data_IF_312199444687
#
_entry.id   IF_312199444687
#
_cell.length_a   1.000
_cell.length_b   1.000
_cell.length_c   1.000
_cell.angle_alpha   90.00
_cell.angle_beta   90.00
_cell.angle_gamma   90.00
#
_symmetry.space_group_name_H-M   'P 1'
#
loop_
_entity.id
_entity.type
_entity.pdbx_description
1 polymer ?
2 polymer ?
3 polymer ?
4 non-polymer ?
5 non-polymer ?
#
loop_
_entity_poly.entity_id
_entity_poly.type
_entity_poly.pdbx_seq_one_letter_code
_entity_poly.pdbx_strand_id
2 'polyribonucleotide' '(GTP)GCGGC' ?
3 'polydeoxyribonucleotide' '(DG)(DC)(DC)(DG)(DC)(DC)(DA)(DA)(DC)(DA)(DT)(DA)' ?
#
# COMPACT_ATOMS: atom_id res chain seq x y z
N UNK A 5 1.14 24.54 -25.39
CA UNK A 5 0.84 23.69 -26.57
C UNK A 5 0.03 22.47 -26.14
N UNK A 6 0.15 22.12 -24.86
CA UNK A 6 -0.56 20.98 -24.31
C UNK A 6 -1.98 21.34 -23.88
N UNK A 7 -2.91 20.43 -24.14
CA UNK A 7 -4.33 20.61 -23.80
C UNK A 7 -4.82 19.71 -22.67
N UNK A 8 -5.88 20.14 -21.98
CA UNK A 8 -6.41 19.41 -20.83
C UNK A 8 -6.95 18.00 -21.06
N UNK A 9 -7.80 17.83 -22.07
CA UNK A 9 -8.36 16.50 -22.37
C UNK A 9 -7.30 15.58 -22.99
N UNK A 10 -6.04 15.82 -22.66
CA UNK A 10 -4.93 15.05 -23.22
C UNK A 10 -4.10 14.43 -22.10
N UNK A 11 -4.27 14.97 -20.90
CA UNK A 11 -3.54 14.53 -19.73
C UNK A 11 -3.67 13.05 -19.39
N UNK A 12 -4.91 12.57 -19.25
CA UNK A 12 -5.13 11.16 -18.93
C UNK A 12 -4.18 10.29 -19.74
N UNK A 13 -4.09 10.57 -21.04
CA UNK A 13 -3.22 9.80 -21.91
C UNK A 13 -1.74 10.03 -21.59
N UNK A 14 -1.38 11.31 -21.50
CA UNK A 14 0.00 11.66 -21.20
C UNK A 14 0.48 10.92 -19.96
N UNK A 15 -0.36 10.90 -18.93
CA UNK A 15 0.01 10.24 -17.67
C UNK A 15 0.55 8.84 -17.90
N UNK A 16 -0.02 8.17 -18.89
CA UNK A 16 0.36 6.81 -19.22
C UNK A 16 1.66 6.73 -20.01
N UNK A 17 1.81 7.65 -20.95
CA UNK A 17 2.96 7.66 -21.84
C UNK A 17 4.20 8.40 -21.39
N UNK A 18 3.99 9.58 -20.81
CA UNK A 18 5.13 10.38 -20.41
C UNK A 18 5.32 10.69 -18.92
N UNK A 19 4.28 10.56 -18.12
CA UNK A 19 4.45 10.86 -16.70
C UNK A 19 5.31 9.81 -16.03
N UNK A 20 6.17 10.22 -15.07
CA UNK A 20 7.01 9.24 -14.40
C UNK A 20 6.11 8.56 -13.39
N UNK A 21 6.43 7.33 -12.98
CA UNK A 21 5.55 6.67 -12.01
C UNK A 21 4.91 7.53 -10.92
N UNK A 22 5.67 8.45 -10.33
CA UNK A 22 5.13 9.28 -9.26
C UNK A 22 3.97 10.16 -9.72
N UNK A 23 4.16 10.90 -10.79
CA UNK A 23 3.09 11.74 -11.26
C UNK A 23 1.92 10.90 -11.76
N UNK A 24 2.21 9.76 -12.39
CA UNK A 24 1.16 8.87 -12.90
C UNK A 24 0.21 8.48 -11.77
N UNK A 25 0.78 7.99 -10.67
CA UNK A 25 0.01 7.61 -9.48
C UNK A 25 -0.88 8.75 -9.02
N UNK A 26 -0.25 9.89 -8.77
CA UNK A 26 -0.94 11.07 -8.30
C UNK A 26 -2.08 11.47 -9.22
N UNK A 27 -1.89 11.26 -10.52
CA UNK A 27 -2.93 11.61 -11.46
C UNK A 27 -4.12 10.66 -11.35
N UNK A 28 -3.84 9.35 -11.38
CA UNK A 28 -4.88 8.33 -11.26
C UNK A 28 -5.67 8.52 -9.96
N UNK A 29 -4.95 8.75 -8.86
CA UNK A 29 -5.59 8.95 -7.58
C UNK A 29 -6.54 10.15 -7.66
N UNK A 30 -6.13 11.19 -8.38
CA UNK A 30 -6.97 12.38 -8.51
C UNK A 30 -8.23 12.11 -9.32
N UNK A 31 -8.16 11.24 -10.31
CA UNK A 31 -9.34 10.94 -11.14
C UNK A 31 -10.29 10.00 -10.41
N UNK A 32 -9.72 9.09 -9.64
CA UNK A 32 -10.54 8.14 -8.92
C UNK A 32 -11.23 8.80 -7.72
N UNK A 33 -10.46 9.51 -6.93
CA UNK A 33 -11.01 10.14 -5.73
C UNK A 33 -11.54 11.55 -5.89
N UNK A 34 -11.26 12.14 -7.04
CA UNK A 34 -11.71 13.49 -7.29
C UNK A 34 -11.12 14.43 -6.25
N UNK A 35 -9.97 14.05 -5.69
CA UNK A 35 -9.32 14.85 -4.69
C UNK A 35 -7.90 14.36 -4.40
N UNK A 36 -7.14 15.20 -3.72
CA UNK A 36 -5.76 14.89 -3.33
C UNK A 36 -5.38 15.64 -2.06
N UNK A 37 -4.66 14.97 -1.17
CA UNK A 37 -4.23 15.60 0.06
C UNK A 37 -3.13 16.62 -0.27
N UNK A 38 -2.86 17.52 0.68
CA UNK A 38 -1.87 18.57 0.47
C UNK A 38 -0.57 18.12 -0.20
N UNK A 39 0.08 17.11 0.37
CA UNK A 39 1.33 16.63 -0.19
C UNK A 39 1.26 16.34 -1.68
N UNK A 40 0.20 15.64 -2.09
CA UNK A 40 0.02 15.31 -3.48
C UNK A 40 -0.36 16.53 -4.31
N UNK A 41 -1.14 17.44 -3.73
CA UNK A 41 -1.54 18.63 -4.47
C UNK A 41 -0.31 19.48 -4.78
N UNK A 42 0.67 19.47 -3.88
CA UNK A 42 1.88 20.26 -4.10
C UNK A 42 2.73 19.68 -5.21
N UNK A 43 3.14 18.43 -5.05
CA UNK A 43 3.97 17.74 -6.02
C UNK A 43 3.35 17.68 -7.40
N UNK A 44 2.09 17.30 -7.47
CA UNK A 44 1.43 17.16 -8.77
C UNK A 44 1.16 18.47 -9.46
N UNK A 45 0.64 19.44 -8.72
CA UNK A 45 0.35 20.74 -9.31
C UNK A 45 1.58 21.41 -9.89
N UNK A 46 2.69 21.46 -9.15
CA UNK A 46 3.89 22.10 -9.66
C UNK A 46 4.36 21.33 -10.86
N UNK A 47 4.20 20.02 -10.85
CA UNK A 47 4.59 19.21 -12.01
C UNK A 47 3.80 19.64 -13.24
N UNK A 48 2.47 19.69 -13.09
CA UNK A 48 1.60 20.10 -14.18
C UNK A 48 2.01 21.47 -14.72
N UNK A 49 2.48 22.33 -13.81
CA UNK A 49 2.88 23.65 -14.23
C UNK A 49 4.17 23.51 -15.02
N UNK A 50 5.05 22.66 -14.52
CA UNK A 50 6.32 22.45 -15.20
C UNK A 50 6.18 21.94 -16.61
N UNK A 51 5.15 21.12 -16.88
CA UNK A 51 4.94 20.55 -18.22
C UNK A 51 4.24 21.49 -19.16
N UNK A 52 3.62 22.54 -18.67
CA UNK A 52 2.99 23.45 -19.60
C UNK A 52 1.69 24.11 -19.23
N UNK A 53 0.93 23.54 -18.32
CA UNK A 53 -0.34 24.15 -17.95
C UNK A 53 -0.21 25.61 -17.52
N UNK A 54 -1.16 26.44 -17.93
CA UNK A 54 -1.13 27.82 -17.54
C UNK A 54 -2.04 27.89 -16.34
N UNK A 55 -2.05 29.04 -15.67
CA UNK A 55 -2.87 29.25 -14.48
C UNK A 55 -4.35 29.08 -14.80
N UNK A 56 -4.74 29.45 -16.00
CA UNK A 56 -6.14 29.32 -16.38
C UNK A 56 -6.50 27.85 -16.49
N UNK A 57 -5.58 27.06 -17.05
CA UNK A 57 -5.81 25.63 -17.20
C UNK A 57 -5.79 24.93 -15.85
N UNK A 58 -4.78 25.27 -15.06
CA UNK A 58 -4.61 24.69 -13.74
C UNK A 58 -5.88 24.84 -12.91
N UNK A 59 -6.37 26.07 -12.81
CA UNK A 59 -7.57 26.35 -12.04
C UNK A 59 -8.76 25.56 -12.58
N UNK A 60 -8.78 25.37 -13.89
CA UNK A 60 -9.87 24.62 -14.49
C UNK A 60 -9.72 23.11 -14.20
N UNK A 61 -8.55 22.58 -14.51
CA UNK A 61 -8.24 21.18 -14.28
C UNK A 61 -8.59 20.72 -12.88
N UNK A 62 -8.19 21.52 -11.89
CA UNK A 62 -8.45 21.20 -10.50
C UNK A 62 -9.91 21.44 -10.05
N UNK A 63 -10.48 22.58 -10.43
CA UNK A 63 -11.86 22.89 -10.04
C UNK A 63 -12.75 21.79 -10.59
N UNK A 64 -12.61 21.52 -11.88
CA UNK A 64 -13.38 20.50 -12.55
C UNK A 64 -13.36 19.17 -11.80
N UNK A 65 -12.17 18.70 -11.47
CA UNK A 65 -12.05 17.43 -10.78
C UNK A 65 -12.54 17.46 -9.34
N UNK A 66 -12.57 18.64 -8.74
CA UNK A 66 -13.00 18.74 -7.35
C UNK A 66 -14.52 18.90 -7.19
N UNK A 67 -15.19 19.33 -8.24
CA UNK A 67 -16.65 19.51 -8.21
C UNK A 67 -17.25 18.11 -8.17
N UNK A 68 -16.59 17.18 -8.83
CA UNK A 68 -17.01 15.77 -8.88
C UNK A 68 -16.90 15.11 -7.50
N UNK A 69 -16.25 15.81 -6.57
CA UNK A 69 -16.11 15.31 -5.20
C UNK A 69 -17.40 15.70 -4.49
N UNK A 70 -18.26 16.34 -5.27
CA UNK A 70 -19.58 16.81 -4.86
C UNK A 70 -19.59 17.94 -3.83
N UNK A 71 -18.47 18.67 -3.76
CA UNK A 71 -18.36 19.78 -2.82
C UNK A 71 -18.70 21.12 -3.48
N UNK A 72 -18.99 22.11 -2.65
CA UNK A 72 -19.35 23.43 -3.14
C UNK A 72 -18.34 24.00 -4.12
N UNK A 73 -18.77 24.27 -5.36
CA UNK A 73 -17.84 24.82 -6.34
C UNK A 73 -17.41 26.19 -5.84
N UNK A 74 -18.01 26.61 -4.73
CA UNK A 74 -17.69 27.88 -4.07
C UNK A 74 -16.72 27.56 -2.96
N UNK A 75 -16.95 26.45 -2.26
CA UNK A 75 -16.06 26.05 -1.17
C UNK A 75 -14.69 25.78 -1.80
N UNK A 76 -14.65 25.72 -3.13
CA UNK A 76 -13.41 25.49 -3.86
C UNK A 76 -12.64 26.82 -4.01
N UNK A 77 -13.30 27.86 -4.55
CA UNK A 77 -12.64 29.15 -4.71
C UNK A 77 -12.22 29.69 -3.34
N UNK A 78 -12.97 29.32 -2.31
CA UNK A 78 -12.68 29.73 -0.93
C UNK A 78 -11.24 29.31 -0.58
N UNK A 79 -11.02 28.00 -0.41
CA UNK A 79 -9.69 27.54 -0.08
C UNK A 79 -8.73 27.36 -1.25
N UNK A 80 -8.85 26.20 -1.90
CA UNK A 80 -8.01 25.76 -3.02
C UNK A 80 -7.58 26.68 -4.16
N UNK A 81 -8.45 27.60 -4.59
CA UNK A 81 -8.11 28.49 -5.70
C UNK A 81 -6.94 29.41 -5.40
N UNK A 82 -7.00 30.07 -4.24
CA UNK A 82 -5.94 30.98 -3.85
C UNK A 82 -4.59 30.32 -3.89
N UNK A 83 -4.51 29.12 -3.35
CA UNK A 83 -3.25 28.43 -3.31
C UNK A 83 -2.74 28.08 -4.69
N UNK A 84 -3.63 27.71 -5.60
CA UNK A 84 -3.16 27.35 -6.93
C UNK A 84 -2.46 28.56 -7.53
N UNK A 85 -3.10 29.72 -7.38
CA UNK A 85 -2.57 30.96 -7.91
C UNK A 85 -1.25 31.35 -7.27
N UNK A 86 -1.09 31.03 -5.99
CA UNK A 86 0.14 31.38 -5.31
C UNK A 86 1.29 30.52 -5.81
N UNK A 87 0.95 29.36 -6.37
CA UNK A 87 1.95 28.44 -6.93
C UNK A 87 2.55 29.02 -8.21
N UNK A 88 1.69 29.65 -9.00
CA UNK A 88 2.13 30.28 -10.24
C UNK A 88 2.64 31.70 -9.95
N UNK A 89 2.83 32.02 -8.67
CA UNK A 89 3.34 33.33 -8.29
C UNK A 89 2.38 34.50 -8.45
N UNK A 90 1.08 34.23 -8.37
CA UNK A 90 0.13 35.31 -8.53
C UNK A 90 -0.53 35.71 -7.24
N UNK A 91 0.21 35.60 -6.14
CA UNK A 91 -0.27 35.96 -4.81
C UNK A 91 0.90 36.24 -3.89
N UNK A 92 0.67 37.05 -2.87
CA UNK A 92 1.71 37.39 -1.91
C UNK A 92 3.05 37.84 -2.47
N UNK A 93 4.12 37.14 -2.05
CA UNK A 93 5.50 37.39 -2.46
C UNK A 93 5.66 37.30 -3.98
N UNK A 94 4.78 36.52 -4.60
CA UNK A 94 4.77 36.29 -6.05
C UNK A 94 6.01 35.55 -6.52
N UNK A 95 6.07 34.27 -6.19
CA UNK A 95 7.19 33.43 -6.60
C UNK A 95 6.71 32.30 -7.50
N UNK A 96 7.25 32.25 -8.70
CA UNK A 96 6.89 31.20 -9.65
C UNK A 96 7.65 29.95 -9.23
N UNK A 97 7.08 29.16 -8.33
CA UNK A 97 7.75 27.95 -7.85
C UNK A 97 8.14 26.88 -8.87
N UNK A 98 9.41 26.50 -8.81
CA UNK A 98 9.96 25.47 -9.65
C UNK A 98 9.40 24.17 -9.13
N UNK A 99 9.11 23.21 -10.02
CA UNK A 99 8.57 21.91 -9.58
C UNK A 99 9.59 21.12 -8.76
N UNK A 100 9.11 20.15 -7.98
CA UNK A 100 9.95 19.34 -7.11
C UNK A 100 10.98 18.45 -7.81
N UNK A 101 12.15 18.33 -7.21
CA UNK A 101 13.25 17.50 -7.72
C UNK A 101 13.11 16.09 -7.15
N UNK A 102 13.75 15.10 -7.77
CA UNK A 102 13.61 13.75 -7.24
C UNK A 102 14.12 13.64 -5.83
N UNK A 103 15.35 14.08 -5.61
CA UNK A 103 15.92 13.98 -4.29
C UNK A 103 14.97 14.51 -3.21
N UNK A 104 14.34 15.65 -3.47
CA UNK A 104 13.41 16.22 -2.49
C UNK A 104 12.29 15.23 -2.24
N UNK A 105 11.63 14.83 -3.33
CA UNK A 105 10.53 13.89 -3.29
C UNK A 105 10.90 12.62 -2.50
N UNK A 106 12.13 12.15 -2.71
CA UNK A 106 12.60 10.93 -2.07
C UNK A 106 13.04 11.03 -0.61
N UNK A 107 13.67 12.13 -0.24
CA UNK A 107 14.14 12.28 1.14
C UNK A 107 13.29 13.12 2.07
N UNK A 108 12.17 13.68 1.60
CA UNK A 108 11.34 14.50 2.47
C UNK A 108 9.86 14.17 2.45
N UNK A 109 9.12 14.81 3.35
CA UNK A 109 7.67 14.64 3.48
C UNK A 109 7.21 13.24 3.09
N UNK A 110 7.69 12.20 3.79
CA UNK A 110 7.29 10.83 3.48
C UNK A 110 5.77 10.78 3.53
N UNK A 111 5.16 9.96 2.67
CA UNK A 111 3.72 9.81 2.61
C UNK A 111 3.13 8.86 3.63
N UNK A 112 1.89 9.12 4.03
CA UNK A 112 1.17 8.30 5.00
C UNK A 112 -0.13 7.86 4.37
N UNK A 113 -0.91 7.07 5.09
CA UNK A 113 -2.19 6.59 4.54
C UNK A 113 -3.04 7.74 4.05
N UNK A 114 -3.56 7.61 2.83
CA UNK A 114 -4.39 8.64 2.24
C UNK A 114 -3.62 9.51 1.25
N UNK A 115 -2.29 9.52 1.40
CA UNK A 115 -1.43 10.31 0.53
C UNK A 115 -0.96 9.43 -0.60
N UNK A 116 -0.70 10.04 -1.76
CA UNK A 116 -0.22 9.32 -2.95
C UNK A 116 1.04 9.95 -3.53
N UNK A 117 1.50 11.04 -2.92
CA UNK A 117 2.69 11.73 -3.36
C UNK A 117 3.90 10.90 -2.93
N UNK A 118 5.11 11.42 -3.16
CA UNK A 118 6.31 10.69 -2.80
C UNK A 118 6.88 9.99 -4.02
N UNK A 119 7.84 9.09 -3.81
CA UNK A 119 8.48 8.35 -4.90
C UNK A 119 8.15 6.86 -4.76
N UNK A 120 7.40 6.29 -5.72
CA UNK A 120 7.02 4.87 -5.65
C UNK A 120 8.18 3.92 -5.39
N UNK A 121 9.29 4.15 -6.06
CA UNK A 121 10.47 3.28 -5.91
C UNK A 121 11.03 3.37 -4.49
N UNK A 122 10.64 4.39 -3.76
CA UNK A 122 11.14 4.58 -2.40
C UNK A 122 10.09 4.39 -1.32
N UNK A 123 8.89 4.88 -1.57
CA UNK A 123 7.83 4.79 -0.58
C UNK A 123 6.83 3.65 -0.74
N UNK A 124 6.82 2.96 -1.89
CA UNK A 124 5.92 1.83 -2.06
C UNK A 124 6.70 0.59 -1.67
N UNK A 125 6.12 -0.26 -0.83
CA UNK A 125 6.83 -1.47 -0.40
C UNK A 125 6.99 -2.43 -1.59
N UNK A 126 8.16 -3.09 -1.70
CA UNK A 126 8.48 -4.05 -2.77
C UNK A 126 7.32 -4.85 -3.36
N UNK A 127 6.41 -5.29 -2.51
CA UNK A 127 5.28 -6.09 -2.99
C UNK A 127 4.18 -5.30 -3.68
N UNK A 128 3.94 -4.08 -3.20
CA UNK A 128 2.94 -3.21 -3.80
C UNK A 128 3.50 -2.62 -5.08
N UNK A 129 4.79 -2.26 -5.04
CA UNK A 129 5.45 -1.69 -6.20
C UNK A 129 5.36 -2.72 -7.34
N UNK A 130 5.68 -3.98 -7.03
CA UNK A 130 5.63 -5.04 -8.02
C UNK A 130 4.27 -5.07 -8.72
N UNK A 131 3.20 -5.02 -7.92
CA UNK A 131 1.88 -5.03 -8.51
C UNK A 131 1.67 -3.86 -9.46
N UNK A 132 2.09 -2.67 -9.04
CA UNK A 132 1.95 -1.48 -9.89
C UNK A 132 2.71 -1.74 -11.19
N UNK A 133 3.97 -2.12 -11.05
CA UNK A 133 4.81 -2.41 -12.19
C UNK A 133 4.07 -3.32 -13.17
N UNK A 134 3.52 -4.39 -12.64
CA UNK A 134 2.79 -5.30 -13.48
C UNK A 134 1.62 -4.58 -14.09
N UNK A 135 0.93 -3.75 -13.31
CA UNK A 135 -0.25 -3.02 -13.81
C UNK A 135 0.08 -2.12 -14.99
N UNK A 136 1.33 -1.70 -15.06
CA UNK A 136 1.76 -0.87 -16.17
C UNK A 136 2.23 -1.77 -17.31
N UNK A 137 2.09 -3.07 -17.11
CA UNK A 137 2.48 -4.07 -18.11
C UNK A 137 3.98 -4.07 -18.42
N UNK A 138 4.79 -4.05 -17.37
CA UNK A 138 6.24 -4.05 -17.48
C UNK A 138 6.71 -5.52 -17.47
N UNK A 139 7.59 -5.88 -18.39
CA UNK A 139 8.05 -7.26 -18.44
C UNK A 139 8.72 -7.76 -17.14
N UNK A 140 8.24 -8.91 -16.63
CA UNK A 140 8.73 -9.56 -15.42
C UNK A 140 10.25 -9.58 -15.29
N UNK A 141 10.91 -9.32 -16.41
CA UNK A 141 12.37 -9.30 -16.39
C UNK A 141 12.82 -7.97 -15.83
N UNK A 142 12.28 -6.90 -16.40
CA UNK A 142 12.64 -5.56 -15.95
C UNK A 142 12.11 -5.33 -14.54
N UNK A 143 10.90 -5.83 -14.28
CA UNK A 143 10.29 -5.69 -12.97
C UNK A 143 11.32 -6.21 -11.96
N UNK A 144 11.90 -7.35 -12.27
CA UNK A 144 12.91 -7.97 -11.43
C UNK A 144 14.17 -7.11 -11.36
N UNK A 145 14.52 -6.49 -12.47
CA UNK A 145 15.71 -5.66 -12.56
C UNK A 145 15.53 -4.36 -11.79
N UNK A 146 14.27 -3.92 -11.68
CA UNK A 146 13.92 -2.70 -10.96
C UNK A 146 14.00 -2.95 -9.47
N UNK A 147 13.27 -3.97 -9.02
CA UNK A 147 13.23 -4.34 -7.62
C UNK A 147 14.64 -4.45 -7.03
N UNK A 148 15.59 -4.90 -7.85
CA UNK A 148 16.98 -5.03 -7.43
C UNK A 148 17.54 -3.66 -7.10
N UNK A 149 17.45 -2.77 -8.09
CA UNK A 149 17.92 -1.42 -7.94
C UNK A 149 17.28 -0.85 -6.68
N UNK A 150 15.96 -1.00 -6.56
CA UNK A 150 15.22 -0.51 -5.40
C UNK A 150 15.83 -1.01 -4.09
N UNK A 151 16.19 -2.28 -4.07
CA UNK A 151 16.79 -2.88 -2.90
C UNK A 151 18.16 -2.27 -2.60
N UNK A 152 18.79 -1.71 -3.63
CA UNK A 152 20.09 -1.07 -3.45
C UNK A 152 19.91 0.43 -3.27
N UNK A 153 18.67 0.83 -3.06
CA UNK A 153 18.30 2.23 -2.86
C UNK A 153 18.64 3.15 -4.04
N UNK A 154 18.74 2.58 -5.23
CA UNK A 154 19.03 3.36 -6.43
C UNK A 154 17.66 3.61 -7.10
N UNK A 155 16.80 4.33 -6.37
CA UNK A 155 15.44 4.67 -6.79
C UNK A 155 15.36 5.36 -8.14
N UNK A 156 16.16 6.40 -8.32
CA UNK A 156 16.16 7.17 -9.56
C UNK A 156 16.56 6.33 -10.77
N UNK A 157 17.54 5.45 -10.54
CA UNK A 157 18.03 4.54 -11.58
C UNK A 157 16.91 3.58 -11.93
N UNK A 158 16.30 2.99 -10.91
CA UNK A 158 15.19 2.10 -11.13
C UNK A 158 14.13 2.82 -11.98
N UNK A 159 13.98 4.13 -11.79
CA UNK A 159 12.99 4.86 -12.57
C UNK A 159 13.45 5.03 -14.00
N UNK A 160 14.77 5.17 -14.18
CA UNK A 160 15.30 5.32 -15.51
C UNK A 160 15.03 3.99 -16.22
N UNK A 161 15.21 2.91 -15.46
CA UNK A 161 14.97 1.58 -15.96
C UNK A 161 13.54 1.50 -16.50
N UNK A 162 12.59 2.08 -15.75
CA UNK A 162 11.17 2.11 -16.10
C UNK A 162 10.97 2.91 -17.39
N UNK A 163 11.74 3.98 -17.53
CA UNK A 163 11.66 4.83 -18.71
C UNK A 163 11.97 3.97 -19.94
N UNK A 164 13.19 3.42 -19.94
CA UNK A 164 13.72 2.61 -21.02
C UNK A 164 12.76 1.52 -21.48
N UNK A 165 11.99 1.01 -20.54
CA UNK A 165 11.06 -0.04 -20.84
C UNK A 165 9.78 0.40 -21.48
N UNK A 166 9.16 1.43 -20.93
CA UNK A 166 7.89 1.90 -21.48
C UNK A 166 8.09 2.69 -22.76
N UNK A 167 9.35 2.89 -23.16
CA UNK A 167 9.62 3.62 -24.41
C UNK A 167 10.34 2.73 -25.40
N UNK A 168 10.64 1.50 -24.98
CA UNK A 168 11.34 0.54 -25.83
C UNK A 168 12.64 1.12 -26.35
N UNK A 169 13.54 1.42 -25.42
CA UNK A 169 14.85 1.97 -25.77
C UNK A 169 15.88 1.30 -24.89
N UNK A 170 17.11 1.23 -25.39
CA UNK A 170 18.18 0.59 -24.65
C UNK A 170 18.76 1.42 -23.51
N UNK A 171 18.97 2.70 -23.80
CA UNK A 171 19.56 3.64 -22.84
C UNK A 171 18.73 4.92 -22.89
N UNK A 172 18.17 5.31 -21.76
CA UNK A 172 17.36 6.53 -21.70
C UNK A 172 18.20 7.71 -22.22
N UNK A 173 19.50 7.65 -21.97
CA UNK A 173 20.42 8.68 -22.43
C UNK A 173 20.48 9.96 -21.63
N UNK A 174 20.40 9.83 -20.31
CA UNK A 174 20.45 10.98 -19.41
C UNK A 174 20.35 10.46 -17.99
N UNK A 175 20.81 11.24 -17.03
CA UNK A 175 20.72 10.82 -15.64
C UNK A 175 19.50 11.53 -15.08
N UNK A 176 18.58 10.77 -14.49
CA UNK A 176 17.34 11.33 -13.92
C UNK A 176 17.47 11.92 -12.54
N UNK A 177 16.91 13.10 -12.35
CA UNK A 177 16.93 13.75 -11.04
C UNK A 177 15.85 14.80 -10.87
N UNK A 178 14.87 14.81 -11.79
CA UNK A 178 13.73 15.72 -11.71
C UNK A 178 12.58 15.16 -12.57
N UNK A 179 11.40 15.02 -11.97
CA UNK A 179 10.22 14.48 -12.68
C UNK A 179 9.95 15.07 -14.06
N UNK A 180 10.03 16.39 -14.19
CA UNK A 180 9.75 17.02 -15.48
C UNK A 180 10.83 16.75 -16.50
N UNK A 181 11.96 16.24 -16.02
CA UNK A 181 13.05 15.87 -16.90
C UNK A 181 12.56 14.59 -17.57
N UNK A 182 12.05 13.67 -16.75
CA UNK A 182 11.50 12.41 -17.25
C UNK A 182 10.48 12.73 -18.34
N UNK A 183 9.61 13.69 -18.05
CA UNK A 183 8.58 14.06 -18.99
C UNK A 183 9.15 14.50 -20.32
N UNK A 184 9.96 15.54 -20.29
CA UNK A 184 10.55 16.07 -21.51
C UNK A 184 11.24 15.02 -22.35
N UNK A 185 12.10 14.23 -21.72
CA UNK A 185 12.83 13.21 -22.45
C UNK A 185 11.84 12.27 -23.11
N UNK A 186 10.73 12.01 -22.44
CA UNK A 186 9.72 11.15 -23.04
C UNK A 186 9.14 11.82 -24.26
N UNK A 187 8.70 13.06 -24.09
CA UNK A 187 8.10 13.82 -25.17
C UNK A 187 9.02 13.91 -26.37
N UNK A 188 10.32 13.84 -26.12
CA UNK A 188 11.29 13.90 -27.21
C UNK A 188 11.16 12.72 -28.13
N UNK A 189 10.99 11.55 -27.54
CA UNK A 189 10.88 10.34 -28.33
C UNK A 189 9.50 10.16 -28.97
N UNK A 190 8.44 10.47 -28.23
CA UNK A 190 7.09 10.32 -28.76
C UNK A 190 6.65 11.49 -29.65
N UNK A 191 6.80 12.71 -29.19
CA UNK A 191 6.42 13.86 -30.01
C UNK A 191 7.66 14.44 -30.66
N UNK B 6 -8.32 -16.46 -3.02
CA UNK B 6 -8.39 -17.55 -4.03
C UNK B 6 -7.01 -17.86 -4.57
N UNK B 7 -6.37 -16.85 -5.12
CA UNK B 7 -5.03 -16.97 -5.68
C UNK B 7 -3.93 -17.19 -4.62
N UNK B 8 -3.17 -18.27 -4.75
CA UNK B 8 -2.11 -18.61 -3.77
C UNK B 8 -0.90 -17.65 -3.80
N UNK B 9 -0.58 -17.10 -4.97
CA UNK B 9 0.57 -16.19 -5.09
C UNK B 9 0.13 -14.74 -4.92
N UNK B 10 -1.11 -14.55 -4.50
CA UNK B 10 -1.67 -13.24 -4.29
C UNK B 10 -1.73 -12.96 -2.81
N UNK B 11 -1.33 -13.94 -2.01
CA UNK B 11 -1.37 -13.81 -0.57
C UNK B 11 -0.48 -12.70 -0.05
N UNK B 12 0.79 -12.69 -0.45
CA UNK B 12 1.68 -11.64 0.05
C UNK B 12 1.04 -10.27 -0.15
N UNK B 13 0.52 -10.01 -1.33
CA UNK B 13 -0.11 -8.73 -1.60
C UNK B 13 -1.27 -8.52 -0.61
N UNK B 14 -2.15 -9.50 -0.55
CA UNK B 14 -3.32 -9.46 0.32
C UNK B 14 -3.04 -9.10 1.78
N UNK B 15 -1.92 -9.59 2.31
CA UNK B 15 -1.57 -9.37 3.70
C UNK B 15 -1.34 -7.89 4.01
N UNK B 16 -1.08 -7.12 2.97
CA UNK B 16 -0.84 -5.70 3.12
C UNK B 16 -2.15 -4.94 3.09
N UNK B 17 -3.02 -5.31 2.15
CA UNK B 17 -4.30 -4.64 1.96
C UNK B 17 -5.48 -5.09 2.81
N UNK B 18 -5.67 -6.38 2.94
CA UNK B 18 -6.83 -6.85 3.67
C UNK B 18 -6.65 -7.56 5.02
N UNK B 19 -5.47 -8.09 5.31
CA UNK B 19 -5.24 -8.79 6.58
C UNK B 19 -5.26 -7.86 7.78
N UNK B 20 -5.90 -8.29 8.88
CA UNK B 20 -5.88 -7.38 10.02
C UNK B 20 -4.43 -7.40 10.53
N UNK B 21 -4.08 -6.49 11.45
CA UNK B 21 -2.69 -6.56 11.91
C UNK B 21 -2.22 -7.89 12.50
N UNK B 22 -3.12 -8.65 13.12
CA UNK B 22 -2.72 -9.91 13.72
C UNK B 22 -2.25 -10.84 12.64
N UNK B 23 -3.07 -11.02 11.62
CA UNK B 23 -2.74 -11.94 10.54
C UNK B 23 -1.60 -11.41 9.70
N UNK B 24 -1.58 -10.10 9.48
CA UNK B 24 -0.53 -9.49 8.67
C UNK B 24 0.83 -9.77 9.30
N UNK B 25 0.87 -9.75 10.63
CA UNK B 25 2.07 -10.00 11.42
C UNK B 25 2.49 -11.46 11.34
N UNK B 26 1.52 -12.35 11.52
CA UNK B 26 1.76 -13.79 11.44
C UNK B 26 2.29 -14.16 10.06
N UNK B 27 1.77 -13.53 9.02
CA UNK B 27 2.21 -13.84 7.67
C UNK B 27 3.60 -13.34 7.38
N UNK B 28 3.91 -12.20 7.98
CA UNK B 28 5.23 -11.63 7.81
C UNK B 28 6.25 -12.57 8.45
N UNK B 29 5.94 -13.02 9.66
CA UNK B 29 6.83 -13.92 10.37
C UNK B 29 6.99 -15.25 9.65
N UNK B 30 5.91 -15.74 9.04
CA UNK B 30 5.98 -17.01 8.32
C UNK B 30 6.95 -16.90 7.14
N UNK B 31 6.78 -15.86 6.34
CA UNK B 31 7.63 -15.65 5.19
C UNK B 31 9.09 -15.47 5.56
N UNK B 32 9.36 -14.88 6.73
CA UNK B 32 10.73 -14.62 7.16
C UNK B 32 11.43 -15.80 7.79
N UNK B 33 10.72 -16.55 8.61
CA UNK B 33 11.37 -17.67 9.26
C UNK B 33 10.98 -19.00 8.63
N UNK B 34 10.13 -18.94 7.60
CA UNK B 34 9.68 -20.13 6.89
C UNK B 34 9.02 -21.09 7.86
N UNK B 35 8.45 -20.51 8.92
CA UNK B 35 7.81 -21.30 9.97
C UNK B 35 7.15 -20.49 11.09
N UNK B 36 6.07 -21.04 11.64
CA UNK B 36 5.34 -20.39 12.72
C UNK B 36 5.10 -21.42 13.79
N UNK B 37 5.19 -21.00 15.05
CA UNK B 37 4.95 -21.93 16.16
C UNK B 37 3.50 -22.44 16.19
N UNK B 38 3.19 -23.34 17.10
CA UNK B 38 1.85 -23.88 17.16
C UNK B 38 0.77 -22.79 17.25
N UNK B 39 0.87 -21.92 18.26
CA UNK B 39 -0.11 -20.86 18.41
C UNK B 39 -0.42 -20.15 17.11
N UNK B 40 0.63 -19.86 16.35
CA UNK B 40 0.44 -19.20 15.07
C UNK B 40 -0.11 -20.08 13.96
N UNK B 41 0.32 -21.35 13.88
CA UNK B 41 -0.18 -22.23 12.83
C UNK B 41 -1.67 -22.28 13.02
N UNK B 42 -2.05 -22.19 14.29
CA UNK B 42 -3.44 -22.22 14.69
C UNK B 42 -4.20 -20.96 14.25
N UNK B 43 -3.81 -19.81 14.79
CA UNK B 43 -4.50 -18.58 14.46
C UNK B 43 -4.52 -18.33 12.96
N UNK B 44 -3.34 -18.32 12.35
CA UNK B 44 -3.22 -18.08 10.92
C UNK B 44 -3.80 -19.22 10.08
N UNK B 45 -3.56 -20.47 10.46
CA UNK B 45 -4.11 -21.56 9.67
C UNK B 45 -5.61 -21.44 9.44
N UNK B 46 -6.39 -21.32 10.52
CA UNK B 46 -7.83 -21.22 10.43
C UNK B 46 -8.26 -19.97 9.71
N UNK B 47 -7.44 -18.92 9.84
CA UNK B 47 -7.74 -17.67 9.17
C UNK B 47 -7.71 -17.92 7.68
N UNK B 48 -6.61 -18.48 7.19
CA UNK B 48 -6.45 -18.76 5.76
C UNK B 48 -7.56 -19.63 5.23
N UNK B 49 -8.13 -20.46 6.09
CA UNK B 49 -9.24 -21.29 5.64
C UNK B 49 -10.49 -20.42 5.50
N UNK B 50 -10.69 -19.54 6.46
CA UNK B 50 -11.84 -18.65 6.44
C UNK B 50 -11.91 -17.74 5.23
N UNK B 51 -10.77 -17.24 4.76
CA UNK B 51 -10.78 -16.35 3.60
C UNK B 51 -11.04 -17.10 2.30
N UNK B 52 -10.93 -18.45 2.33
CA UNK B 52 -11.20 -19.23 1.13
C UNK B 52 -10.27 -20.32 0.66
N UNK B 53 -9.07 -20.43 1.22
CA UNK B 53 -8.15 -21.46 0.78
C UNK B 53 -8.77 -22.84 0.91
N UNK B 54 -8.37 -23.73 0.01
CA UNK B 54 -8.83 -25.10 0.00
C UNK B 54 -7.77 -25.93 0.72
N UNK B 55 -8.16 -27.11 1.18
CA UNK B 55 -7.21 -27.96 1.88
C UNK B 55 -5.95 -28.16 1.04
N UNK B 56 -6.14 -28.37 -0.27
CA UNK B 56 -5.02 -28.58 -1.18
C UNK B 56 -4.15 -27.32 -1.28
N UNK B 57 -4.80 -26.17 -1.27
CA UNK B 57 -4.05 -24.92 -1.33
C UNK B 57 -3.25 -24.79 -0.03
N UNK B 58 -3.98 -24.86 1.08
CA UNK B 58 -3.38 -24.76 2.39
C UNK B 58 -2.16 -25.65 2.49
N UNK B 59 -2.35 -26.94 2.20
CA UNK B 59 -1.23 -27.91 2.27
C UNK B 59 -0.05 -27.43 1.45
N UNK B 60 -0.32 -27.06 0.20
CA UNK B 60 0.73 -26.59 -0.68
C UNK B 60 1.35 -25.36 -0.04
N UNK B 61 0.51 -24.39 0.31
CA UNK B 61 0.96 -23.15 0.93
C UNK B 61 1.92 -23.43 2.08
N UNK B 62 1.51 -24.31 2.99
CA UNK B 62 2.31 -24.63 4.16
C UNK B 62 3.57 -25.41 3.89
N UNK B 63 3.49 -26.44 3.04
CA UNK B 63 4.69 -27.21 2.76
C UNK B 63 5.72 -26.32 2.06
N UNK B 64 5.29 -25.75 0.95
CA UNK B 64 6.11 -24.87 0.13
C UNK B 64 6.98 -23.95 1.00
N UNK B 65 6.43 -23.44 2.09
CA UNK B 65 7.16 -22.53 2.97
C UNK B 65 7.94 -23.20 4.09
N UNK B 66 7.66 -24.47 4.37
CA UNK B 66 8.40 -25.19 5.41
C UNK B 66 9.59 -25.99 4.84
N UNK B 67 9.62 -26.11 3.52
CA UNK B 67 10.72 -26.78 2.85
C UNK B 67 11.90 -25.80 2.84
N UNK B 68 11.54 -24.52 2.74
CA UNK B 68 12.51 -23.43 2.75
C UNK B 68 13.19 -23.38 4.12
N UNK B 69 12.60 -24.09 5.08
CA UNK B 69 13.17 -24.16 6.41
C UNK B 69 14.23 -25.25 6.41
N UNK B 70 14.56 -25.68 5.20
CA UNK B 70 15.54 -26.73 4.93
C UNK B 70 15.22 -28.05 5.62
N UNK B 71 14.01 -28.18 6.14
CA UNK B 71 13.57 -29.41 6.79
C UNK B 71 13.09 -30.43 5.76
N UNK B 72 13.10 -31.71 6.17
CA UNK B 72 12.70 -32.82 5.31
C UNK B 72 11.27 -32.70 4.80
N UNK B 73 11.08 -32.71 3.47
CA UNK B 73 9.76 -32.60 2.85
C UNK B 73 8.82 -33.69 3.35
N UNK B 74 9.39 -34.71 3.98
CA UNK B 74 8.64 -35.84 4.54
C UNK B 74 8.38 -35.59 6.00
N UNK B 75 9.38 -35.03 6.68
CA UNK B 75 9.28 -34.71 8.09
C UNK B 75 8.04 -33.85 8.25
N UNK B 76 7.65 -33.19 7.16
CA UNK B 76 6.49 -32.33 7.17
C UNK B 76 5.22 -33.16 7.10
N UNK B 77 5.17 -34.08 6.14
CA UNK B 77 4.00 -34.94 5.98
C UNK B 77 3.82 -35.78 7.23
N UNK B 78 4.93 -36.09 7.89
CA UNK B 78 4.87 -36.91 9.10
C UNK B 78 4.05 -36.30 10.23
N UNK B 79 4.15 -34.99 10.40
CA UNK B 79 3.38 -34.34 11.44
C UNK B 79 2.38 -33.32 10.94
N UNK B 80 2.92 -32.17 10.53
CA UNK B 80 2.14 -31.04 10.06
C UNK B 80 0.92 -31.25 9.17
N UNK B 81 1.05 -32.03 8.09
CA UNK B 81 -0.07 -32.22 7.18
C UNK B 81 -1.32 -32.82 7.85
N UNK B 82 -1.14 -33.74 8.77
CA UNK B 82 -2.31 -34.32 9.43
C UNK B 82 -3.06 -33.19 10.10
N UNK B 83 -2.34 -32.40 10.89
CA UNK B 83 -2.97 -31.28 11.60
C UNK B 83 -3.76 -30.40 10.65
N UNK B 84 -3.16 -30.07 9.52
CA UNK B 84 -3.81 -29.20 8.56
C UNK B 84 -5.11 -29.79 8.04
N UNK B 85 -5.11 -31.10 7.81
CA UNK B 85 -6.31 -31.74 7.35
C UNK B 85 -7.36 -31.81 8.46
N UNK B 86 -6.92 -32.01 9.70
CA UNK B 86 -7.85 -32.05 10.81
C UNK B 86 -8.42 -30.63 11.06
N UNK B 87 -7.68 -29.61 10.61
CA UNK B 87 -8.13 -28.23 10.76
C UNK B 87 -9.31 -28.03 9.84
N UNK B 88 -9.28 -28.68 8.69
CA UNK B 88 -10.37 -28.57 7.71
C UNK B 88 -11.41 -29.67 7.89
N UNK B 89 -11.42 -30.29 9.06
CA UNK B 89 -12.40 -31.33 9.32
C UNK B 89 -12.30 -32.51 8.37
N UNK B 90 -11.08 -33.01 8.18
CA UNK B 90 -10.87 -34.17 7.32
C UNK B 90 -10.11 -35.30 8.03
N UNK B 91 -10.20 -35.31 9.35
CA UNK B 91 -9.54 -36.32 10.15
C UNK B 91 -10.24 -36.45 11.50
N UNK B 92 -10.23 -37.66 12.05
CA UNK B 92 -10.87 -37.90 13.34
C UNK B 92 -12.32 -37.43 13.41
N UNK B 93 -12.61 -36.66 14.45
CA UNK B 93 -13.93 -36.10 14.73
C UNK B 93 -14.52 -35.44 13.49
N UNK B 94 -13.64 -34.94 12.63
CA UNK B 94 -14.02 -34.27 11.40
C UNK B 94 -14.87 -33.03 11.69
N UNK B 95 -14.25 -32.06 12.37
CA UNK B 95 -14.95 -30.84 12.73
C UNK B 95 -14.33 -29.70 11.93
N UNK B 96 -15.13 -29.04 11.09
CA UNK B 96 -14.62 -27.92 10.29
C UNK B 96 -14.59 -26.68 11.18
N UNK B 97 -13.50 -26.57 11.94
CA UNK B 97 -13.32 -25.48 12.90
C UNK B 97 -13.47 -24.11 12.33
N UNK B 98 -14.25 -23.28 13.01
CA UNK B 98 -14.49 -21.91 12.62
C UNK B 98 -13.26 -21.14 13.10
N UNK B 99 -12.82 -20.12 12.35
CA UNK B 99 -11.65 -19.33 12.74
C UNK B 99 -11.83 -18.61 14.07
N UNK B 100 -10.71 -18.25 14.68
CA UNK B 100 -10.70 -17.56 15.96
C UNK B 100 -11.32 -16.18 15.92
N UNK B 101 -12.12 -15.88 16.92
CA UNK B 101 -12.75 -14.58 17.02
C UNK B 101 -11.74 -13.69 17.73
N UNK B 102 -11.95 -12.38 17.62
CA UNK B 102 -11.04 -11.40 18.24
C UNK B 102 -10.94 -11.53 19.75
N UNK B 103 -12.07 -11.80 20.40
CA UNK B 103 -12.02 -11.93 21.84
C UNK B 103 -11.21 -13.16 22.27
N UNK B 104 -11.29 -14.24 21.50
CA UNK B 104 -10.54 -15.46 21.81
C UNK B 104 -9.06 -15.16 21.71
N UNK B 105 -8.71 -14.53 20.59
CA UNK B 105 -7.33 -14.18 20.32
C UNK B 105 -6.82 -13.23 21.38
N UNK B 106 -7.64 -12.24 21.74
CA UNK B 106 -7.22 -11.27 22.74
C UNK B 106 -7.08 -11.81 24.16
N UNK B 107 -8.12 -12.47 24.65
CA UNK B 107 -8.17 -12.97 26.02
C UNK B 107 -7.55 -14.33 26.36
N UNK B 108 -7.22 -15.13 25.35
CA UNK B 108 -6.66 -16.43 25.62
C UNK B 108 -5.37 -16.77 24.90
N UNK B 109 -4.78 -17.89 25.30
CA UNK B 109 -3.56 -18.39 24.70
C UNK B 109 -2.55 -17.31 24.43
N UNK B 110 -2.21 -16.54 25.47
CA UNK B 110 -1.23 -15.46 25.34
C UNK B 110 0.09 -15.95 24.74
N UNK B 111 0.64 -15.21 23.76
CA UNK B 111 1.90 -15.60 23.15
C UNK B 111 3.13 -15.42 24.05
N UNK B 112 4.21 -16.13 23.72
CA UNK B 112 5.47 -16.10 24.47
C UNK B 112 6.58 -15.80 23.48
N UNK B 113 7.81 -15.95 23.93
CA UNK B 113 8.94 -15.71 23.06
C UNK B 113 8.90 -16.74 21.94
N UNK B 114 9.08 -16.28 20.71
CA UNK B 114 9.05 -17.17 19.56
C UNK B 114 7.71 -17.10 18.86
N UNK B 115 6.71 -16.56 19.56
CA UNK B 115 5.35 -16.43 19.03
C UNK B 115 5.03 -15.08 18.37
N UNK B 116 4.04 -15.12 17.47
CA UNK B 116 3.61 -13.95 16.76
C UNK B 116 2.09 -13.93 16.68
N UNK B 117 1.45 -14.87 17.36
CA UNK B 117 0.00 -14.91 17.38
C UNK B 117 -0.52 -13.93 18.40
N UNK B 118 -1.82 -13.92 18.62
CA UNK B 118 -2.36 -12.99 19.58
C UNK B 118 -2.80 -11.74 18.88
N UNK B 119 -3.10 -10.70 19.64
CA UNK B 119 -3.55 -9.46 19.06
C UNK B 119 -2.58 -8.35 19.33
N UNK B 120 -1.96 -7.83 18.25
CA UNK B 120 -0.98 -6.75 18.29
C UNK B 120 -1.36 -5.62 19.28
N UNK B 121 -2.57 -5.09 19.14
CA UNK B 121 -3.06 -4.01 20.00
C UNK B 121 -3.05 -4.36 21.47
N UNK B 122 -2.98 -5.66 21.74
CA UNK B 122 -3.01 -6.17 23.10
C UNK B 122 -1.69 -6.76 23.60
N UNK B 123 -1.14 -7.67 22.83
CA UNK B 123 0.09 -8.31 23.22
C UNK B 123 1.38 -7.58 22.88
N UNK B 124 1.28 -6.46 22.18
CA UNK B 124 2.48 -5.73 21.87
C UNK B 124 2.50 -4.51 22.74
N UNK B 125 3.65 -4.25 23.36
CA UNK B 125 3.80 -3.10 24.23
C UNK B 125 3.68 -1.77 23.43
N UNK B 126 3.05 -0.74 24.04
CA UNK B 126 2.86 0.58 23.43
C UNK B 126 4.01 1.04 22.55
N UNK B 127 5.21 0.83 23.04
CA UNK B 127 6.38 1.25 22.28
C UNK B 127 6.57 0.51 20.97
N UNK B 128 6.45 -0.81 21.02
CA UNK B 128 6.60 -1.63 19.83
C UNK B 128 5.42 -1.40 18.88
N UNK B 129 4.23 -1.30 19.44
CA UNK B 129 3.03 -1.07 18.65
C UNK B 129 3.20 0.16 17.77
N UNK B 130 3.72 1.23 18.35
CA UNK B 130 3.94 2.47 17.64
C UNK B 130 4.87 2.22 16.48
N UNK B 131 5.91 1.42 16.75
CA UNK B 131 6.93 1.08 15.76
C UNK B 131 6.38 0.27 14.60
N UNK B 132 5.40 -0.58 14.89
CA UNK B 132 4.77 -1.40 13.88
C UNK B 132 3.85 -0.53 13.02
N UNK B 133 3.04 0.26 13.68
CA UNK B 133 2.11 1.18 13.02
C UNK B 133 2.85 2.15 12.15
N UNK B 134 4.05 2.50 12.58
CA UNK B 134 4.83 3.42 11.80
C UNK B 134 5.27 2.72 10.55
N UNK B 135 5.71 1.46 10.71
CA UNK B 135 6.18 0.68 9.57
C UNK B 135 5.03 0.41 8.61
N UNK B 136 3.80 0.51 9.11
CA UNK B 136 2.65 0.28 8.27
C UNK B 136 2.24 1.60 7.64
N UNK B 137 3.06 2.62 7.83
CA UNK B 137 2.81 3.95 7.27
C UNK B 137 1.52 4.60 7.78
N UNK B 138 1.37 4.59 9.10
CA UNK B 138 0.22 5.20 9.75
C UNK B 138 0.59 6.59 10.25
N UNK B 139 -0.29 7.53 9.93
CA UNK B 139 -0.12 8.94 10.31
C UNK B 139 0.05 9.11 11.82
N UNK B 140 0.96 9.99 12.24
CA UNK B 140 1.18 10.22 13.68
C UNK B 140 -0.10 10.61 14.43
N UNK B 141 -1.05 11.19 13.72
CA UNK B 141 -2.29 11.53 14.38
C UNK B 141 -2.98 10.21 14.67
N UNK B 142 -2.98 9.34 13.67
CA UNK B 142 -3.61 8.04 13.82
C UNK B 142 -2.97 7.20 14.89
N UNK B 143 -1.66 6.98 14.78
CA UNK B 143 -0.97 6.20 15.78
C UNK B 143 -1.29 6.76 17.15
N UNK B 144 -1.37 8.09 17.24
CA UNK B 144 -1.68 8.74 18.50
C UNK B 144 -3.09 8.35 18.96
N UNK B 145 -4.00 8.25 17.99
CA UNK B 145 -5.41 7.89 18.23
C UNK B 145 -5.59 6.40 18.60
N UNK B 146 -4.85 5.52 17.93
CA UNK B 146 -4.97 4.13 18.26
C UNK B 146 -4.42 3.93 19.67
N UNK B 147 -3.20 4.40 19.90
CA UNK B 147 -2.55 4.28 21.21
C UNK B 147 -3.42 4.68 22.40
N UNK B 148 -4.41 5.54 22.17
CA UNK B 148 -5.28 5.97 23.26
C UNK B 148 -6.40 4.97 23.47
N UNK B 149 -6.89 4.41 22.38
CA UNK B 149 -7.93 3.39 22.46
C UNK B 149 -7.30 2.18 23.17
N UNK B 150 -6.07 1.86 22.78
CA UNK B 150 -5.35 0.74 23.35
C UNK B 150 -5.20 0.90 24.86
N UNK B 151 -4.89 2.12 25.30
CA UNK B 151 -4.73 2.41 26.72
C UNK B 151 -6.01 2.08 27.46
N UNK B 152 -7.15 2.33 26.81
CA UNK B 152 -8.42 2.05 27.44
C UNK B 152 -8.89 0.65 27.14
N UNK B 153 -7.92 -0.16 26.71
CA UNK B 153 -8.15 -1.56 26.33
C UNK B 153 -9.26 -1.73 25.30
N UNK B 154 -9.34 -0.83 24.32
CA UNK B 154 -10.35 -0.90 23.28
C UNK B 154 -9.72 -1.46 22.02
N UNK B 155 -9.01 -2.56 22.18
CA UNK B 155 -8.29 -3.21 21.10
C UNK B 155 -9.04 -3.35 19.77
N UNK B 156 -10.28 -3.80 19.83
CA UNK B 156 -11.06 -3.96 18.63
C UNK B 156 -11.42 -2.67 17.97
N UNK B 157 -11.63 -1.63 18.77
CA UNK B 157 -11.98 -0.31 18.25
C UNK B 157 -10.73 0.29 17.58
N UNK B 158 -9.61 0.14 18.27
CA UNK B 158 -8.36 0.63 17.75
C UNK B 158 -8.11 -0.04 16.40
N UNK B 159 -8.50 -1.31 16.26
CA UNK B 159 -8.29 -2.03 15.00
C UNK B 159 -9.18 -1.47 13.90
N UNK B 160 -10.40 -1.09 14.25
CA UNK B 160 -11.31 -0.52 13.25
C UNK B 160 -10.75 0.79 12.73
N UNK B 161 -10.17 1.59 13.64
CA UNK B 161 -9.58 2.87 13.28
C UNK B 161 -8.52 2.57 12.23
N UNK B 162 -7.70 1.57 12.51
CA UNK B 162 -6.64 1.13 11.61
C UNK B 162 -7.22 0.71 10.25
N UNK B 163 -8.40 0.08 10.25
CA UNK B 163 -9.08 -0.36 9.03
C UNK B 163 -9.50 0.88 8.25
N UNK B 164 -10.08 1.83 8.98
CA UNK B 164 -10.55 3.07 8.39
C UNK B 164 -9.38 3.82 7.74
N UNK B 165 -8.22 3.78 8.40
CA UNK B 165 -7.05 4.47 7.89
C UNK B 165 -6.43 3.86 6.64
N UNK B 166 -6.25 2.54 6.61
CA UNK B 166 -5.63 1.95 5.42
C UNK B 166 -6.59 1.80 4.24
N UNK B 167 -7.88 1.91 4.50
CA UNK B 167 -8.86 1.79 3.43
C UNK B 167 -9.32 3.17 2.99
N UNK B 168 -8.76 4.19 3.63
CA UNK B 168 -9.10 5.56 3.32
C UNK B 168 -10.61 5.77 3.34
N UNK B 169 -11.20 5.59 4.51
CA UNK B 169 -12.63 5.75 4.71
C UNK B 169 -12.83 6.38 6.08
N UNK B 170 -13.93 7.11 6.25
CA UNK B 170 -14.19 7.78 7.53
C UNK B 170 -14.68 6.83 8.64
N UNK B 171 -15.62 5.95 8.26
CA UNK B 171 -16.19 4.96 9.18
C UNK B 171 -16.25 3.63 8.44
N UNK B 172 -15.62 2.61 9.05
CA UNK B 172 -15.58 1.26 8.52
C UNK B 172 -16.99 0.73 8.22
N UNK B 173 -17.95 1.19 9.02
CA UNK B 173 -19.34 0.79 8.85
C UNK B 173 -19.72 -0.58 9.37
N UNK B 174 -19.18 -0.96 10.53
CA UNK B 174 -19.45 -2.27 11.12
C UNK B 174 -18.68 -2.39 12.42
N UNK B 175 -19.14 -3.25 13.32
CA UNK B 175 -18.40 -3.43 14.55
C UNK B 175 -17.56 -4.70 14.34
N UNK B 176 -16.26 -4.59 14.58
CA UNK B 176 -15.31 -5.70 14.40
C UNK B 176 -15.24 -6.66 15.58
N UNK B 177 -15.32 -7.96 15.30
CA UNK B 177 -15.22 -8.98 16.34
C UNK B 177 -14.75 -10.32 15.77
N UNK B 178 -14.20 -10.29 14.57
CA UNK B 178 -13.69 -11.50 13.96
C UNK B 178 -12.72 -11.18 12.83
N UNK B 179 -11.45 -11.59 12.98
CA UNK B 179 -10.45 -11.32 11.95
C UNK B 179 -10.90 -11.54 10.51
N UNK B 180 -11.65 -12.60 10.24
CA UNK B 180 -12.06 -12.84 8.85
C UNK B 180 -13.07 -11.80 8.42
N UNK B 181 -13.72 -11.17 9.39
CA UNK B 181 -14.68 -10.13 9.08
C UNK B 181 -13.94 -8.91 8.51
N UNK B 182 -12.80 -8.59 9.13
CA UNK B 182 -11.98 -7.48 8.69
C UNK B 182 -11.53 -7.72 7.24
N UNK B 183 -11.29 -8.98 6.89
CA UNK B 183 -10.86 -9.32 5.54
C UNK B 183 -11.97 -9.18 4.51
N UNK B 184 -13.20 -9.49 4.93
CA UNK B 184 -14.35 -9.39 4.03
C UNK B 184 -14.63 -7.95 3.68
N UNK B 185 -14.82 -7.16 4.72
CA UNK B 185 -15.10 -5.74 4.59
C UNK B 185 -14.04 -5.07 3.73
N UNK B 186 -12.78 -5.44 3.92
CA UNK B 186 -11.66 -4.88 3.14
C UNK B 186 -11.81 -5.21 1.65
N UNK B 187 -12.13 -6.46 1.35
CA UNK B 187 -12.32 -6.85 -0.04
C UNK B 187 -13.53 -6.13 -0.67
N UNK B 188 -14.56 -5.87 0.14
CA UNK B 188 -15.77 -5.17 -0.31
C UNK B 188 -15.35 -3.81 -0.89
N UNK B 189 -14.44 -3.14 -0.18
CA UNK B 189 -13.95 -1.82 -0.55
C UNK B 189 -12.91 -1.83 -1.67
N UNK B 190 -12.06 -2.83 -1.68
CA UNK B 190 -11.02 -2.91 -2.70
C UNK B 190 -11.30 -3.97 -3.76
#
# INVERSE_FOLDING_TARGET
>A
GNVGKISLDQIDLLSTKSFPPCMRQLHKALRENHHLRHGGRMQYGLFLKGIGLTLEQALQFWKQEFIKGKMDPDKFDKGYSYNIRHSFGKEGKRTDYTPFSCLKIILSNPPSQGDYHGCPFRHSDPELLKQKLQSYKISPGGISQILDLVKGTHYQVACQKYFEMIHNVDDCGFSLNHPNQFFCESQRILN
>B
GNVGKISLDQIDLLSTKSFPPCMRQLHKALRENHHLRHGGRMQYGLFLKGIGLTLEQALQFWKQEFIKGKMDPDKFDKGYSYNIRHSFGKEGKRTDYTPFSCLKIILSNPPSQGDYHGCPFRHSDPELLKQKLQSYKISPGGISQILDLVKGTHYQVACQKYFEMIHNVDDCGFSLNHPNQFFCESQRILN
#
